data_IF_824031736417
#
_entry.id   IF_824031736417
#
_cell.length_a   1.000
_cell.length_b   1.000
_cell.length_c   1.000
_cell.angle_alpha   90.00
_cell.angle_beta   90.00
_cell.angle_gamma   90.00
#
_symmetry.space_group_name_H-M   'P 1'
#
loop_
_entity.id
_entity.type
_entity.pdbx_description
1 polymer ?
#
# COMPACT_ATOMS: atom_id res chain seq x y z
N UNK A 1 -15.95 -5.07 10.64
CA UNK A 1 -14.92 -4.43 9.28
C UNK A 1 -13.66 -4.99 9.70
N UNK A 2 -12.99 -5.91 9.06
CA UNK A 2 -11.66 -6.12 9.29
C UNK A 2 -10.89 -4.91 8.26
N UNK A 3 -9.71 -4.68 9.42
CA UNK A 3 -8.82 -3.46 9.32
C UNK A 3 -7.74 -4.58 8.63
N UNK A 4 -7.48 -3.95 7.62
CA UNK A 4 -6.57 -4.35 6.51
C UNK A 4 -5.46 -2.95 6.22
N UNK A 5 -4.07 -3.52 6.34
CA UNK A 5 -2.89 -2.32 6.07
C UNK A 5 -1.80 -2.98 4.71
N UNK A 6 -1.75 -1.75 4.00
CA UNK A 6 -1.46 -1.60 2.50
C UNK A 6 0.14 -1.54 2.81
N UNK A 7 1.37 -2.15 2.30
CA UNK A 7 2.65 -2.04 2.61
C UNK A 7 2.58 -1.12 0.83
N UNK A 8 3.26 0.60 1.39
CA UNK A 8 3.09 1.26 0.30
C UNK A 8 4.89 1.60 -0.12
N UNK A 9 5.24 1.07 -1.06
CA UNK A 9 6.31 2.28 -1.70
C UNK A 9 6.53 2.84 -2.62
N UNK A 10 7.20 4.17 -2.31
CA UNK A 10 7.42 5.25 -3.48
C UNK A 10 8.58 4.68 -4.44
N UNK A 11 8.27 4.94 -5.74
CA UNK A 11 8.95 4.83 -6.79
C UNK A 11 9.24 5.38 -7.74
N UNK A 12 10.19 6.48 -7.97
CA UNK A 12 10.61 7.28 -9.42
C UNK A 12 10.70 6.42 -10.24
N UNK A 13 9.61 6.79 -11.44
CA UNK A 13 9.10 6.40 -12.82
C UNK A 13 11.12 7.13 -13.65
N UNK A 14 10.70 6.39 -15.00
CA UNK A 14 11.95 7.22 -15.63
C UNK A 14 11.58 8.54 -16.47
N UNK A 15 10.39 8.98 -16.04
CA UNK A 15 10.37 10.58 -15.99
C UNK A 15 10.40 11.10 -14.53
N UNK A 16 11.17 10.71 -13.92
CA UNK A 16 11.30 11.28 -12.36
C UNK A 16 10.51 11.74 -11.61
N UNK A 17 9.12 11.27 -12.05
CA UNK A 17 7.96 11.53 -11.32
C UNK A 17 7.77 10.49 -9.95
N UNK A 18 7.72 10.79 -8.54
CA UNK A 18 7.33 9.91 -8.05
C UNK A 18 6.25 9.07 -7.76
N UNK A 19 5.71 8.13 -7.78
CA UNK A 19 4.67 7.30 -7.54
C UNK A 19 4.37 6.14 -6.45
N UNK A 20 3.21 5.93 -5.80
CA UNK A 20 3.47 5.38 -4.68
C UNK A 20 2.50 4.28 -4.85
N UNK A 21 3.09 2.65 -4.76
CA UNK A 21 3.17 1.75 -5.43
C UNK A 21 2.44 0.99 -4.24
N UNK A 22 1.17 0.01 -4.02
CA UNK A 22 1.07 -0.87 -2.80
C UNK A 22 1.86 -2.02 -3.40
N UNK A 23 2.71 -2.58 -2.44
CA UNK A 23 3.49 -4.11 -2.94
C UNK A 23 3.12 -5.09 -2.44
N UNK A 24 2.12 -4.75 -0.99
CA UNK A 24 1.43 -6.18 -0.48
C UNK A 24 0.10 -5.26 0.49
N UNK A 25 -0.76 -6.50 0.61
CA UNK A 25 -2.22 -6.18 1.93
C UNK A 25 -2.09 -6.98 2.69
N UNK A 26 -1.83 -6.73 4.59
CA UNK A 26 -1.69 -7.62 5.33
C UNK A 26 -2.58 -7.12 6.33
N UNK A 27 -3.42 -8.09 7.15
CA UNK A 27 -4.26 -8.64 8.12
C UNK A 27 -4.02 -7.79 9.22
N UNK A 28 -2.62 -7.48 9.58
CA UNK A 28 -2.20 -6.43 10.84
C UNK A 28 -1.56 -5.65 10.39
N UNK A 29 -0.69 -4.58 10.76
CA UNK A 29 -0.03 -3.98 11.18
C UNK A 29 1.46 -4.65 11.56
N UNK A 30 1.88 -5.47 12.69
CA UNK A 30 2.60 -6.37 12.57
C UNK A 30 3.58 -7.33 11.46
N UNK A 31 2.48 -7.72 10.46
CA UNK A 31 2.70 -8.76 9.58
C UNK A 31 3.18 -7.54 8.42
N UNK A 32 2.20 -6.23 8.30
CA UNK A 32 2.70 -5.46 6.96
C UNK A 32 4.60 -4.82 7.26
N UNK A 33 4.96 -4.31 8.40
CA UNK A 33 5.90 -4.43 9.15
C UNK A 33 6.83 -5.05 8.98
N UNK A 34 6.81 -6.47 9.18
CA UNK A 34 7.62 -7.28 9.25
C UNK A 34 7.75 -7.70 7.87
N UNK A 35 6.88 -7.65 6.56
CA UNK A 35 7.09 -8.02 5.15
C UNK A 35 8.05 -6.83 4.52
N UNK A 36 7.80 -5.81 5.01
CA UNK A 36 8.77 -4.25 4.76
C UNK A 36 10.16 -4.82 4.94
N UNK A 37 10.51 -5.22 6.17
CA UNK A 37 11.78 -5.45 6.85
C UNK A 37 12.41 -7.07 6.13
N UNK A 38 11.71 -7.87 5.65
CA UNK A 38 11.87 -9.09 4.88
C UNK A 38 12.04 -8.36 3.69
N UNK A 39 11.30 -8.42 2.50
CA UNK A 39 11.06 -7.29 1.55
C UNK A 39 13.01 -6.92 1.34
N UNK A 40 13.13 -5.79 2.16
CA UNK A 40 14.33 -4.85 2.72
C UNK A 40 13.97 -3.64 1.45
N UNK A 41 12.57 -3.46 1.85
CA UNK A 41 12.40 -2.22 0.80
C UNK A 41 12.13 -1.00 1.95
N UNK A 42 12.03 0.50 1.79
CA UNK A 42 12.02 1.77 2.77
C UNK A 42 10.50 1.67 2.05
N UNK A 43 9.43 1.16 2.51
CA UNK A 43 8.16 1.41 2.60
C UNK A 43 7.60 1.20 3.47
N UNK A 44 6.46 1.91 3.76
CA UNK A 44 5.60 2.11 4.81
C UNK A 44 4.13 1.56 4.72
N UNK A 45 4.17 1.13 6.26
CA UNK A 45 2.17 0.48 6.41
C UNK A 45 1.22 1.08 6.62
N UNK A 46 0.32 1.30 5.66
CA UNK A 46 -1.16 2.08 6.22
C UNK A 46 -2.04 1.55 6.00
N UNK A 47 -3.09 1.92 7.00
CA UNK A 47 -4.81 1.59 7.02
C UNK A 47 -4.91 1.29 5.52
N UNK A 48 -5.57 0.46 5.10
CA UNK A 48 -6.27 0.41 3.64
C UNK A 48 -7.60 1.47 3.61
N UNK A 49 -8.28 1.92 4.88
CA UNK A 49 -9.49 2.89 4.66
C UNK A 49 -8.74 4.14 4.91
N UNK A 50 -7.00 4.36 5.16
CA UNK A 50 -6.75 5.59 4.67
C UNK A 50 -5.88 5.86 3.81
N UNK A 51 -5.29 4.77 2.67
CA UNK A 51 -5.12 4.74 1.62
C UNK A 51 -5.52 4.78 0.45
N UNK A 52 -6.85 3.83 0.49
CA UNK A 52 -7.75 4.11 -0.47
C UNK A 52 -9.06 5.37 -0.04
N UNK A 53 -8.67 6.51 -1.19
CA UNK A 53 -10.25 7.68 -0.93
C UNK A 53 -10.85 6.74 -1.55
N UNK A 54 -11.51 6.36 -0.93
CA UNK A 54 -13.61 6.12 -1.59
C UNK A 54 -14.16 6.88 -1.96
N UNK A 55 -13.30 7.94 -3.12
CA UNK A 55 -14.10 8.25 -3.82
C UNK A 55 -15.03 7.31 -4.89
N UNK A 56 -16.55 7.57 -4.91
CA UNK A 56 -17.55 7.14 -5.06
C UNK A 56 -17.47 6.99 -6.40
N UNK A 57 -16.22 7.45 -7.34
CA UNK A 57 -16.33 7.50 -8.85
C UNK A 57 -14.83 6.43 -8.85
N UNK A 58 -14.11 6.13 -8.07
CA UNK A 58 -13.07 4.54 -8.50
C UNK A 58 -14.03 3.56 -8.81
N UNK A 59 -13.96 2.67 -9.91
CA UNK A 59 -13.57 1.28 -10.08
C UNK A 59 -12.82 0.35 -9.40
N UNK A 60 -13.08 -0.66 -8.56
CA UNK A 60 -11.95 -1.19 -8.11
C UNK A 60 -11.76 -2.04 -9.68
N UNK A 61 -10.17 -2.24 -9.34
CA UNK A 61 -9.79 -3.17 -10.46
C UNK A 61 -9.96 -4.54 -9.78
N UNK A 62 -10.98 -5.19 -10.74
CA UNK A 62 -11.36 -6.81 -11.10
C UNK A 62 -12.71 -7.22 -11.12
N UNK A 63 -13.30 -6.26 -12.04
CA UNK A 63 -14.67 -6.52 -12.45
C UNK A 63 -14.72 -7.30 -13.59
#
# INVERSE_FOLDING_TARGET
>A
MNTVFALVLTVFLVSGEPVDMVTGVYSSMKECMTAAAKQKIPGDCYQVDKVIHHDNNEIPAGL
#
